data_IF_325711937244
#
_entry.id   IF_325711937244
#
_cell.length_a   1.000
_cell.length_b   1.000
_cell.length_c   1.000
_cell.angle_alpha   90.00
_cell.angle_beta   90.00
_cell.angle_gamma   90.00
#
_symmetry.space_group_name_H-M   'P 1'
#
loop_
_entity.id
_entity.type
_entity.pdbx_description
1 polymer ?
#
# COMPACT_ATOMS: atom_id res chain seq x y z
N UNK A 1 28.40 46.81 -27.31
CA UNK A 1 27.52 45.71 -27.67
C UNK A 1 25.99 46.91 -27.42
N UNK A 2 25.19 46.52 -29.05
CA UNK A 2 23.82 47.82 -28.55
C UNK A 2 23.26 47.22 -27.14
N UNK A 3 22.39 48.14 -27.14
CA UNK A 3 21.59 47.74 -26.06
C UNK A 3 20.35 46.76 -26.45
N UNK A 4 19.87 46.80 -27.40
CA UNK A 4 18.93 45.86 -28.05
C UNK A 4 19.13 44.29 -27.98
N UNK A 5 20.30 44.26 -28.21
CA UNK A 5 20.66 42.56 -27.61
C UNK A 5 20.64 41.81 -26.32
N UNK A 6 20.64 42.67 -25.37
CA UNK A 6 21.03 42.51 -24.13
C UNK A 6 19.34 42.16 -23.73
N UNK A 7 18.27 43.05 -24.09
CA UNK A 7 16.78 42.89 -24.08
C UNK A 7 16.20 41.40 -24.59
N UNK A 8 16.80 41.46 -25.99
CA UNK A 8 15.93 39.81 -26.18
C UNK A 8 16.90 38.58 -25.74
N UNK A 9 17.73 38.58 -25.35
CA UNK A 9 18.63 37.53 -24.21
C UNK A 9 17.58 37.26 -23.58
N UNK A 10 17.63 38.20 -22.48
CA UNK A 10 16.93 38.60 -21.49
C UNK A 10 15.27 37.92 -21.49
N UNK A 11 14.21 38.41 -23.17
CA UNK A 11 13.39 37.90 -22.93
C UNK A 11 12.81 36.06 -23.46
N UNK A 12 14.03 36.20 -24.30
CA UNK A 12 14.24 34.49 -24.95
C UNK A 12 14.85 33.59 -23.33
N UNK A 13 15.49 33.95 -22.46
CA UNK A 13 15.64 33.37 -21.26
C UNK A 13 14.03 32.92 -20.15
N UNK A 14 13.65 34.05 -20.28
CA UNK A 14 12.31 34.37 -19.54
C UNK A 14 11.31 33.79 -19.80
N UNK A 15 11.50 32.85 -21.85
CA UNK A 15 10.32 32.95 -22.19
C UNK A 15 10.55 31.19 -22.35
N UNK A 16 12.15 30.71 -21.91
CA UNK A 16 13.00 29.32 -22.21
C UNK A 16 12.14 28.73 -21.02
N UNK A 17 12.48 29.28 -19.95
CA UNK A 17 12.10 29.40 -18.63
C UNK A 17 10.63 28.71 -18.10
N UNK A 18 9.54 29.91 -18.43
CA UNK A 18 8.40 29.21 -18.87
C UNK A 18 7.63 28.14 -19.52
N UNK A 19 8.22 27.92 -20.79
CA UNK A 19 8.20 26.75 -21.50
C UNK A 19 8.96 25.73 -20.67
N UNK A 20 10.09 25.69 -19.93
CA UNK A 20 10.20 24.35 -19.18
C UNK A 20 9.82 24.08 -18.00
N UNK A 21 9.02 25.14 -17.44
CA UNK A 21 7.89 25.46 -16.77
C UNK A 21 6.99 24.12 -16.97
N UNK A 22 6.20 24.94 -17.83
CA UNK A 22 5.13 24.09 -18.78
C UNK A 22 5.41 22.72 -18.38
N UNK A 23 6.40 22.45 -19.37
CA UNK A 23 7.14 21.49 -20.12
C UNK A 23 6.91 20.34 -18.69
N UNK A 24 7.52 20.71 -17.43
CA UNK A 24 7.40 19.84 -16.82
C UNK A 24 5.80 19.63 -15.32
N UNK A 25 5.37 20.94 -15.68
CA UNK A 25 3.98 21.19 -15.02
C UNK A 25 3.32 19.77 -15.77
N UNK A 26 2.94 19.66 -17.27
CA UNK A 26 2.65 18.64 -17.93
C UNK A 26 2.95 17.57 -17.68
N UNK A 27 3.94 17.02 -17.82
CA UNK A 27 4.84 16.31 -17.35
C UNK A 27 4.87 15.40 -16.55
N UNK A 28 4.31 15.64 -15.00
CA UNK A 28 4.02 15.99 -13.76
C UNK A 28 2.22 15.18 -13.50
N UNK A 29 1.60 15.71 -14.40
CA UNK A 29 0.34 15.69 -14.71
C UNK A 29 -0.48 14.41 -15.40
N UNK A 30 0.89 14.47 -16.55
CA UNK A 30 1.02 13.08 -17.31
C UNK A 30 0.84 12.10 -16.44
N UNK A 31 1.87 11.97 -15.84
CA UNK A 31 2.92 11.02 -14.68
C UNK A 31 1.74 10.83 -13.75
N UNK A 32 1.12 11.64 -12.90
CA UNK A 32 -0.05 11.56 -12.16
C UNK A 32 -1.27 10.73 -12.68
N UNK A 33 -1.78 11.17 -14.05
CA UNK A 33 -2.62 10.08 -14.18
C UNK A 33 -2.35 8.75 -15.02
N UNK A 34 -1.64 8.61 -15.30
CA UNK A 34 -0.80 7.32 -15.59
C UNK A 34 -0.66 6.44 -14.28
N UNK A 35 0.08 7.21 -13.11
CA UNK A 35 -0.48 6.26 -11.96
C UNK A 35 -0.96 5.78 -11.30
N UNK A 36 -2.11 7.29 -11.56
CA UNK A 36 -4.02 6.66 -11.15
C UNK A 36 -4.49 5.88 -11.61
N UNK A 37 -4.22 5.83 -13.12
CA UNK A 37 -4.86 4.69 -13.78
C UNK A 37 -4.70 3.36 -13.64
N UNK A 38 -3.58 3.52 -13.48
CA UNK A 38 -2.85 2.22 -13.41
C UNK A 38 -2.82 1.85 -11.82
N UNK A 39 -3.35 2.60 -10.75
CA UNK A 39 -3.25 2.06 -9.28
C UNK A 39 -4.63 1.27 -9.17
N UNK A 40 -4.43 0.26 -9.14
CA UNK A 40 -5.59 -0.70 -8.67
C UNK A 40 -6.49 -0.72 -8.00
N UNK A 41 -6.16 0.44 -6.54
CA UNK A 41 -6.62 0.64 -5.18
C UNK A 41 -7.11 2.42 -5.59
N UNK A 42 -7.12 2.93 -6.80
CA UNK A 42 -7.57 4.23 -6.65
C UNK A 42 -8.86 4.85 -6.60
N UNK A 43 -9.91 3.78 -6.84
CA UNK A 43 -11.13 3.49 -6.41
C UNK A 43 -11.76 3.32 -5.37
N UNK A 44 -10.68 2.94 -3.99
CA UNK A 44 -10.83 2.06 -3.23
C UNK A 44 -11.11 3.19 -2.05
N UNK A 45 -11.91 2.65 -0.85
CA UNK A 45 -11.74 4.28 0.10
C UNK A 45 -10.50 3.44 1.01
N UNK A 46 -10.10 4.61 1.80
CA UNK A 46 -8.56 4.41 2.70
C UNK A 46 -9.43 3.68 3.70
N UNK A 47 -10.92 3.32 4.31
CA UNK A 47 -11.06 2.18 5.16
C UNK A 47 -13.04 2.22 4.62
N UNK A 48 -13.22 1.12 4.71
CA UNK A 48 -14.66 0.91 3.92
C UNK A 48 -14.74 -0.65 3.65
N UNK A 49 -16.12 -0.27 3.51
CA UNK A 49 -16.92 -1.73 3.13
C UNK A 49 -16.87 -1.42 1.43
N UNK A 50 -16.35 -2.28 0.38
CA UNK A 50 -16.74 -2.69 -0.84
C UNK A 50 -16.55 -4.12 -1.46
N UNK A 51 -18.21 -4.31 -1.78
CA UNK A 51 -19.07 -5.57 -2.33
C UNK A 51 -18.95 -6.24 -1.28
N UNK A 52 -18.66 -6.35 0.46
CA UNK A 52 -18.78 -6.65 1.40
C UNK A 52 -17.56 -7.49 1.85
N UNK A 53 -16.26 -6.88 1.09
CA UNK A 53 -14.53 -6.69 1.62
C UNK A 53 -14.73 -5.71 2.38
N UNK A 54 -14.07 -6.15 3.43
CA UNK A 54 -13.45 -4.52 4.21
C UNK A 54 -12.19 -4.60 4.02
N UNK A 55 -11.96 -3.25 3.34
CA UNK A 55 -10.45 -2.13 3.37
C UNK A 55 -10.35 -1.54 4.08
N UNK A 56 -8.55 -1.54 4.29
CA UNK A 56 -7.74 -0.55 5.18
C UNK A 56 -6.83 -0.02 4.51
N UNK A 57 -6.57 1.54 4.23
CA UNK A 57 -5.84 1.85 2.81
C UNK A 57 -5.13 1.47 2.16
N UNK A 58 -6.49 0.77 1.24
CA UNK A 58 -6.99 0.18 -0.26
C UNK A 58 -6.45 -0.87 0.29
N UNK A 59 -5.97 -1.45 0.88
CA UNK A 59 -5.75 -3.27 0.78
C UNK A 59 -6.77 -3.92 1.37
N UNK A 60 -7.49 -5.38 0.97
CA UNK A 60 -8.36 -6.16 2.30
C UNK A 60 -7.90 -6.60 2.99
N UNK A 61 -9.09 -6.77 4.18
CA UNK A 61 -8.65 -7.41 5.32
C UNK A 61 -10.36 -8.08 5.30
N UNK A 62 -9.89 -9.13 6.35
CA UNK A 62 -10.22 -10.50 6.53
C UNK A 62 -10.48 -10.48 8.10
N UNK A 63 -11.70 -10.42 8.96
CA UNK A 63 -12.08 -10.42 10.29
C UNK A 63 -13.01 -11.52 10.56
N UNK A 64 -12.39 -12.71 11.70
CA UNK A 64 -13.02 -13.85 11.62
C UNK A 64 -13.85 -13.65 13.21
N UNK A 65 -14.95 -14.41 13.40
CA UNK A 65 -15.84 -14.38 14.48
C UNK A 65 -15.17 -13.67 15.49
N UNK A 66 -14.32 -13.59 16.00
CA UNK A 66 -13.57 -12.84 17.21
C UNK A 66 -13.50 -11.75 17.20
N UNK A 67 -13.57 -10.76 15.74
CA UNK A 67 -13.17 -10.04 15.61
C UNK A 67 -11.25 -9.64 15.79
N UNK A 68 -10.79 -11.16 15.34
CA UNK A 68 -9.31 -10.72 14.86
C UNK A 68 -9.17 -11.04 13.76
N UNK A 69 -7.80 -10.56 13.18
CA UNK A 69 -7.36 -10.23 11.60
C UNK A 69 -7.09 -11.84 11.30
N UNK A 70 -7.75 -12.05 9.88
CA UNK A 70 -7.28 -13.63 9.93
C UNK A 70 -8.11 -14.07 9.53
N UNK A 71 -8.04 -15.73 9.60
CA UNK A 71 -8.94 -16.87 9.09
C UNK A 71 -9.96 -17.23 10.58
N UNK A 72 -11.07 -17.84 10.30
CA UNK A 72 -11.67 -18.81 11.07
C UNK A 72 -10.90 -19.95 11.86
N UNK A 73 -10.38 -19.55 12.98
CA UNK A 73 -9.68 -20.83 13.66
C UNK A 73 -10.43 -22.27 13.65
N UNK A 74 -10.02 -23.25 13.58
CA UNK A 74 -10.88 -24.77 13.83
C UNK A 74 -11.13 -24.86 15.20
N UNK A 75 -12.61 -25.17 15.61
CA UNK A 75 -12.34 -25.51 17.10
C UNK A 75 -13.25 -26.73 17.10
N UNK A 76 -12.68 -27.89 17.39
CA UNK A 76 -11.20 -27.91 18.64
C UNK A 76 -9.87 -27.33 18.11
N UNK A 77 -8.80 -27.23 18.40
CA UNK A 77 -7.43 -26.91 18.02
C UNK A 77 -7.18 -28.39 17.55
N UNK A 78 -6.63 -28.50 16.49
CA UNK A 78 -6.32 -29.83 16.44
C UNK A 78 -4.69 -29.97 16.83
N UNK A 79 -4.45 -31.79 16.76
CA UNK A 79 -3.27 -31.71 17.50
C UNK A 79 -2.05 -31.33 16.48
N UNK A 80 -0.74 -31.00 17.03
CA UNK A 80 0.13 -30.73 16.18
C UNK A 80 -0.20 -29.09 15.79
N UNK A 81 -0.70 -28.78 16.04
CA UNK A 81 -1.33 -27.25 15.96
C UNK A 81 -1.12 -26.38 16.83
N UNK A 82 -0.31 -24.90 16.69
CA UNK A 82 -0.09 -23.97 17.37
C UNK A 82 -0.51 -23.05 17.52
N UNK A 83 -1.41 -22.36 18.15
CA UNK A 83 -1.49 -20.82 18.07
C UNK A 83 -1.02 -19.78 19.00
N UNK A 84 -0.58 -18.47 17.58
CA UNK A 84 -0.10 -17.26 18.54
C UNK A 84 -1.24 -16.14 18.26
N UNK A 85 -1.29 -15.62 19.69
CA UNK A 85 -1.90 -14.95 19.60
C UNK A 85 -0.78 -13.52 19.50
N UNK A 86 -0.83 -12.73 18.49
CA UNK A 86 -0.24 -11.15 18.18
C UNK A 86 -1.16 -9.92 19.30
N UNK A 87 -1.02 -9.38 20.03
CA UNK A 87 -1.73 -8.35 20.67
C UNK A 87 -0.90 -7.24 20.63
N UNK A 88 -1.40 -5.84 20.08
CA UNK A 88 -0.76 -4.47 20.17
C UNK A 88 -1.54 -3.75 19.45
N UNK A 89 -1.32 -2.69 18.82
CA UNK A 89 -2.51 -1.54 18.25
C UNK A 89 -2.78 -2.15 16.77
N UNK A 90 -2.48 -0.65 15.84
CA UNK A 90 -2.91 -0.45 14.06
C UNK A 90 -1.77 -1.22 13.79
N UNK A 91 -0.51 -1.05 14.27
CA UNK A 91 1.27 -1.74 13.07
C UNK A 91 0.67 -3.08 13.68
N UNK A 92 0.30 -3.90 14.75
CA UNK A 92 0.61 -5.00 15.21
C UNK A 92 -0.86 -6.07 14.41
N UNK A 93 -2.50 -4.93 14.21
CA UNK A 93 -3.35 -5.10 13.54
C UNK A 93 -3.07 -5.01 11.53
N UNK A 94 -2.01 -4.41 11.40
CA UNK A 94 -0.97 -4.99 9.74
C UNK A 94 -1.75 -3.55 9.25
N UNK A 95 -2.46 -2.58 9.25
CA UNK A 95 -3.09 -1.54 8.86
C UNK A 95 -2.92 -1.17 7.68
N UNK A 96 -3.43 -1.54 6.48
CA UNK A 96 -2.53 -0.56 4.90
C UNK A 96 -1.62 -1.93 4.74
N UNK A 97 -1.11 -2.81 4.74
CA UNK A 97 -0.90 -4.05 4.07
C UNK A 97 -2.14 -5.44 4.16
N UNK A 98 -1.72 -6.34 3.28
CA UNK A 98 -2.21 -7.36 2.81
C UNK A 98 -2.01 -8.41 4.16
N UNK A 99 -2.64 -9.64 4.09
CA UNK A 99 -2.65 -11.00 5.50
C UNK A 99 -1.13 -11.13 4.96
N UNK A 100 -0.30 -11.58 3.95
CA UNK A 100 0.83 -11.96 3.67
C UNK A 100 2.30 -11.09 3.75
N UNK A 101 1.91 -9.65 4.11
CA UNK A 101 3.13 -8.41 4.49
C UNK A 101 2.82 -8.14 5.38
N UNK A 102 1.34 -8.29 6.30
CA UNK A 102 1.84 -8.06 7.76
C UNK A 102 3.17 -8.94 8.11
N UNK A 103 3.80 -8.59 9.32
CA UNK A 103 5.25 -9.41 10.32
C UNK A 103 4.50 -10.70 10.49
N UNK A 104 3.57 -10.91 11.02
CA UNK A 104 2.53 -12.08 11.61
C UNK A 104 1.90 -13.03 10.34
N UNK A 105 2.24 -12.75 9.44
CA UNK A 105 2.15 -13.42 8.22
C UNK A 105 2.90 -14.03 7.57
N UNK A 106 4.15 -12.96 7.52
CA UNK A 106 5.55 -13.69 7.55
C UNK A 106 6.08 -14.23 8.23
N UNK A 107 6.42 -14.22 9.64
CA UNK A 107 6.59 -14.85 11.01
C UNK A 107 5.50 -16.31 10.79
N UNK A 108 4.53 -16.69 10.23
CA UNK A 108 3.71 -17.52 10.19
C UNK A 108 4.19 -18.80 9.05
N UNK A 109 4.31 -17.92 7.99
CA UNK A 109 5.10 -18.20 6.41
C UNK A 109 6.67 -19.16 6.95
N UNK A 110 7.55 -17.60 8.14
CA UNK A 110 8.69 -18.53 7.76
C UNK A 110 8.84 -19.71 9.29
N UNK A 111 7.81 -19.79 10.04
CA UNK A 111 8.23 -20.73 10.85
C UNK A 111 7.19 -21.89 10.39
N UNK A 112 6.37 -22.30 8.92
CA UNK A 112 5.72 -23.36 9.21
C UNK A 112 6.88 -23.98 7.88
N UNK A 113 7.92 -22.81 7.61
CA UNK A 113 9.14 -24.00 6.81
C UNK A 113 10.23 -24.76 7.09
N UNK A 114 10.48 -24.03 8.89
CA UNK A 114 11.47 -24.29 9.35
C UNK A 114 11.33 -25.73 10.03
N UNK A 115 9.50 -25.83 10.49
CA UNK A 115 9.41 -27.59 11.28
C UNK A 115 8.29 -27.83 10.61
N UNK A 116 8.08 -28.91 9.92
CA UNK A 116 7.19 -29.64 8.82
C UNK A 116 6.07 -30.24 9.88
N UNK A 117 6.76 -30.69 10.96
CA UNK A 117 5.70 -31.33 12.07
C UNK A 117 4.83 -30.07 12.69
N UNK A 118 5.44 -29.15 12.97
CA UNK A 118 4.69 -28.27 13.72
C UNK A 118 3.77 -27.40 12.75
N UNK A 119 2.33 -27.19 12.58
CA UNK A 119 1.71 -26.42 12.20
C UNK A 119 1.25 -24.88 13.32
N UNK A 120 1.93 -23.91 12.41
CA UNK A 120 1.80 -22.29 12.95
C UNK A 120 0.43 -21.94 12.99
N UNK A 121 -0.14 -21.09 13.60
CA UNK A 121 -0.86 -20.19 12.89
C UNK A 121 -1.34 -19.10 13.61
N UNK A 122 -0.98 -17.85 13.26
CA UNK A 122 -1.31 -16.70 14.03
C UNK A 122 -3.21 -15.90 13.66
#
# INVERSE_FOLDING_TARGET
MPPKTLGRLFTSLVVGLLLAALSLALSLFIAERILGYYDRNAGLPANGLVGGVRYTWGHPVRENSYKARGSEPIVPKQAGVYRVLSLGDSLTWGAGVSESERYTGVAEALLNKIDAEKKIEF
#
